data_IF_297590359128
#
_entry.id   IF_297590359128
#
_cell.length_a   1.000
_cell.length_b   1.000
_cell.length_c   1.000
_cell.angle_alpha   90.00
_cell.angle_beta   90.00
_cell.angle_gamma   90.00
#
_symmetry.space_group_name_H-M   'P 1'
#
loop_
_entity.id
_entity.type
_entity.pdbx_description
1 polymer ?
#
# COMPACT_ATOMS: atom_id res chain seq x y z
N UNK A 1 14.99 -14.91 -12.73
CA UNK A 1 14.19 -13.64 -12.60
C UNK A 1 13.26 -12.93 -12.14
N UNK A 2 13.11 -12.34 -11.10
CA UNK A 2 11.82 -11.80 -10.16
C UNK A 2 11.18 -10.69 -10.81
N UNK A 3 9.75 -10.42 -10.61
CA UNK A 3 9.02 -8.92 -11.06
C UNK A 3 8.42 -8.48 -9.92
N UNK A 4 9.16 -7.52 -9.00
CA UNK A 4 8.02 -7.04 -7.74
C UNK A 4 7.18 -6.63 -8.46
N UNK A 5 5.91 -6.00 -7.78
CA UNK A 5 5.06 -4.67 -8.01
C UNK A 5 4.62 -4.22 -6.64
N UNK A 6 5.86 -2.68 -6.67
CA UNK A 6 5.09 -1.95 -5.45
C UNK A 6 4.70 -0.98 -5.53
N UNK A 7 3.25 -0.91 -4.79
CA UNK A 7 2.61 0.62 -4.98
C UNK A 7 2.86 1.25 -3.15
N UNK A 8 2.87 2.66 -3.67
CA UNK A 8 2.93 3.76 -2.70
C UNK A 8 1.60 3.82 -1.92
N UNK A 9 1.88 4.78 -0.56
CA UNK A 9 1.00 4.74 0.16
C UNK A 9 1.04 6.40 -0.56
N UNK A 10 -0.63 7.17 0.06
CA UNK A 10 -1.10 7.92 -0.22
C UNK A 10 -2.59 8.28 -0.67
N UNK A 11 -3.55 7.58 0.32
CA UNK A 11 -4.73 7.98 0.70
C UNK A 11 -5.55 7.89 -0.54
N UNK A 12 -6.56 8.83 -0.70
CA UNK A 12 -7.17 9.14 -2.04
C UNK A 12 -6.46 9.05 -3.11
N UNK A 13 -5.25 9.62 -3.52
CA UNK A 13 -4.03 9.42 -4.61
C UNK A 13 -4.40 8.21 -5.20
N UNK A 14 -4.38 6.86 -4.68
CA UNK A 14 -4.73 6.08 -4.79
C UNK A 14 -5.24 5.64 -6.04
N UNK A 15 -6.20 6.30 -6.46
CA UNK A 15 -6.74 6.39 -8.26
C UNK A 15 -5.71 6.75 -8.98
N UNK A 16 -4.51 7.25 -8.97
CA UNK A 16 -3.15 7.25 -9.69
C UNK A 16 -2.93 6.21 -10.26
N UNK A 17 -1.71 5.36 -9.11
CA UNK A 17 -1.68 4.07 -9.44
C UNK A 17 -2.98 2.74 -9.73
N UNK A 18 -3.74 2.91 -9.54
CA UNK A 18 -5.28 2.18 -9.86
C UNK A 18 -5.48 2.85 -11.21
N UNK A 19 -5.32 3.60 -11.73
CA UNK A 19 -5.74 3.82 -13.23
C UNK A 19 -4.61 3.22 -14.35
N UNK A 20 -3.48 3.71 -13.47
CA UNK A 20 -2.12 2.60 -13.67
C UNK A 20 -2.18 0.86 -14.14
N UNK A 21 -2.68 0.20 -12.94
CA UNK A 21 -3.03 -0.64 -12.67
C UNK A 21 -4.00 -1.33 -14.23
N UNK A 22 -5.22 -0.79 -14.04
CA UNK A 22 -5.93 -0.70 -15.18
C UNK A 22 -5.60 -0.81 -16.64
N UNK A 23 -4.79 0.33 -16.71
CA UNK A 23 -3.96 0.74 -18.36
C UNK A 23 -3.10 -0.67 -18.51
N UNK A 24 -2.15 -1.48 -17.39
CA UNK A 24 -1.51 -2.26 -17.53
C UNK A 24 -2.25 -3.68 -17.74
N UNK A 25 -3.09 -3.89 -16.82
CA UNK A 25 -3.21 -5.19 -17.22
C UNK A 25 -4.21 -5.08 -18.64
N UNK A 26 -5.12 -4.11 -19.04
CA UNK A 26 -5.39 -3.98 -20.30
C UNK A 26 -4.50 -4.19 -21.36
N UNK A 27 -3.10 -3.63 -21.34
CA UNK A 27 -2.03 -3.80 -22.17
C UNK A 27 -1.91 -5.29 -21.98
N UNK A 28 -1.29 -5.78 -21.11
CA UNK A 28 -1.37 -7.54 -20.98
C UNK A 28 -2.31 -8.42 -21.49
N UNK A 29 -3.74 -7.93 -21.40
CA UNK A 29 -4.54 -8.67 -21.87
C UNK A 29 -4.48 -8.81 -23.81
N UNK A 30 -4.26 -7.79 -24.19
CA UNK A 30 -3.92 -7.26 -25.66
C UNK A 30 -2.86 -7.77 -26.24
N UNK A 31 -1.60 -7.66 -25.56
CA UNK A 31 -0.16 -8.15 -25.70
C UNK A 31 -0.24 -9.55 -25.97
N UNK A 32 -1.24 -10.57 -25.16
CA UNK A 32 -1.12 -11.60 -24.87
C UNK A 32 -2.47 -12.68 -25.64
N UNK A 33 -3.52 -11.78 -26.10
CA UNK A 33 -4.92 -12.18 -26.67
C UNK A 33 -5.33 -13.04 -25.29
N UNK A 34 -5.28 -12.69 -24.24
CA UNK A 34 -5.77 -13.51 -23.12
C UNK A 34 -6.01 -12.51 -21.94
N UNK A 35 -7.64 -12.87 -22.30
CA UNK A 35 -8.67 -11.96 -22.10
C UNK A 35 -8.90 -11.98 -20.41
N UNK A 36 -8.55 -13.21 -20.13
CA UNK A 36 -8.49 -13.49 -18.90
C UNK A 36 -7.28 -13.38 -17.73
N UNK A 37 -6.32 -12.55 -18.76
CA UNK A 37 -5.02 -12.66 -17.86
C UNK A 37 -5.10 -11.25 -16.48
N UNK A 38 -4.50 -11.40 -15.70
CA UNK A 38 -4.57 -10.61 -14.28
C UNK A 38 -2.99 -10.03 -14.25
N UNK A 39 -2.73 -9.17 -12.88
CA UNK A 39 -1.72 -8.95 -13.02
C UNK A 39 -0.54 -10.01 -12.15
N UNK A 40 -1.08 -10.73 -11.36
CA UNK A 40 -0.56 -11.54 -10.63
C UNK A 40 -0.13 -12.81 -11.58
N UNK A 41 -0.53 -12.91 -12.55
CA UNK A 41 0.12 -14.05 -13.60
C UNK A 41 1.97 -13.60 -13.84
N UNK A 42 1.87 -11.63 -14.11
CA UNK A 42 3.46 -11.07 -14.62
C UNK A 42 4.21 -10.88 -13.27
N UNK A 43 3.50 -10.55 -12.12
CA UNK A 43 4.13 -10.33 -11.21
C UNK A 43 4.69 -11.20 -10.08
N UNK A 44 5.54 -11.78 -9.36
CA UNK A 44 6.19 -12.86 -8.40
C UNK A 44 5.81 -12.51 -7.06
N UNK A 45 5.93 -10.99 -6.63
CA UNK A 45 6.04 -10.31 -5.63
C UNK A 45 5.14 -9.24 -5.46
N UNK A 46 4.68 -9.00 -4.77
CA UNK A 46 3.93 -7.38 -4.54
C UNK A 46 4.27 -6.87 -2.85
N UNK A 47 4.03 -6.12 -3.30
CA UNK A 47 4.30 -4.36 -1.34
C UNK A 47 4.07 -3.64 -1.72
N UNK A 48 3.07 -3.15 -0.70
CA UNK A 48 1.85 -2.03 -0.54
C UNK A 48 2.32 -1.41 0.56
N UNK A 49 1.87 0.16 0.87
CA UNK A 49 1.78 0.82 1.73
C UNK A 49 0.55 1.41 1.55
N UNK A 50 -0.20 1.71 3.13
CA UNK A 50 -1.35 1.91 3.10
C UNK A 50 -2.55 2.52 1.90
N UNK A 51 -2.81 2.94 0.58
CA UNK A 51 -3.73 2.76 -0.18
C UNK A 51 -3.19 1.64 -1.45
N UNK A 52 -1.62 1.71 -1.04
CA UNK A 52 -0.76 0.55 -2.07
C UNK A 52 -1.16 -0.90 -1.41
N UNK A 53 -1.01 -0.50 -0.31
CA UNK A 53 -1.60 -2.39 0.53
C UNK A 53 -3.21 -2.28 0.09
N UNK A 54 -4.39 -1.64 -0.11
CA UNK A 54 -5.52 -1.77 0.02
C UNK A 54 -5.45 -2.56 -1.87
N UNK A 55 -4.86 -1.86 -3.00
CA UNK A 55 -4.99 -1.88 -3.87
C UNK A 55 -4.42 -3.89 -3.98
N UNK A 56 -2.73 -4.29 -3.49
CA UNK A 56 -2.17 -5.48 -3.59
C UNK A 56 -3.58 -6.35 -2.89
N UNK A 57 -3.91 -6.17 -2.32
CA UNK A 57 -5.28 -7.03 -1.19
C UNK A 57 -6.07 -7.31 -1.93
N UNK A 58 -6.55 -6.09 -2.97
CA UNK A 58 -8.00 -6.65 -3.93
C UNK A 58 -7.03 -7.50 -5.34
N UNK A 59 -6.04 -7.18 -5.39
CA UNK A 59 -5.33 -8.09 -6.69
C UNK A 59 -5.06 -9.08 -6.22
N UNK A 60 -4.81 -9.66 -5.22
CA UNK A 60 -4.15 -10.66 -4.85
C UNK A 60 -5.34 -11.40 -3.71
N UNK A 61 -6.83 -10.80 -4.09
CA UNK A 61 -7.28 -11.53 -2.75
C UNK A 61 -8.32 -13.43 -3.81
N UNK A 62 -8.09 -14.62 -3.04
CA UNK A 62 -8.50 -15.53 -4.55
C UNK A 62 -9.43 -15.52 -4.82
N UNK A 63 -10.21 -16.10 -6.04
CA UNK A 63 -11.63 -16.09 -5.98
C UNK A 63 -12.29 -17.43 -5.20
N UNK A 64 -13.41 -17.52 -4.70
CA UNK A 64 -13.76 -18.63 -4.08
C UNK A 64 -14.00 -19.44 -5.13
N UNK A 65 -13.78 -19.83 -5.97
CA UNK A 65 -14.90 -21.08 -7.41
C UNK A 65 -12.95 -21.15 -7.85
N UNK A 66 -12.25 -20.69 -7.83
CA UNK A 66 -10.85 -20.80 -8.58
C UNK A 66 -9.42 -20.35 -6.96
N UNK A 67 -9.10 -20.88 -5.82
CA UNK A 67 -8.47 -20.14 -5.16
C UNK A 67 -6.63 -19.94 -5.68
N UNK A 68 -6.64 -20.52 -7.22
CA UNK A 68 -5.75 -19.91 -7.77
C UNK A 68 -5.20 -18.73 -8.21
N UNK A 69 -6.77 -18.14 -8.84
CA UNK A 69 -7.23 -17.04 -9.43
C UNK A 69 -7.21 -15.80 -8.62
N UNK A 70 -7.34 -14.63 -8.58
CA UNK A 70 -7.89 -13.50 -8.34
C UNK A 70 -8.88 -13.30 -8.30
N UNK A 71 -9.76 -13.01 -7.34
CA UNK A 71 -11.14 -12.74 -7.43
C UNK A 71 -11.65 -11.04 -8.01
N UNK A 72 -10.39 -10.49 -8.04
CA UNK A 72 -11.04 -8.94 -8.41
C UNK A 72 -9.67 -8.70 -9.75
N UNK A 73 -10.32 -7.77 -10.56
CA UNK A 73 -9.45 -7.43 -11.56
C UNK A 73 -8.89 -6.12 -11.28
N UNK A 74 -7.83 -5.01 -12.36
CA UNK A 74 -7.39 -4.00 -11.65
C UNK A 74 -8.07 -2.77 -11.77
N UNK A 75 -10.00 -3.23 -12.59
CA UNK A 75 -10.85 -2.32 -12.59
C UNK A 75 -11.29 -2.12 -11.13
N UNK A 76 -11.82 -3.55 -10.46
CA UNK A 76 -12.30 -3.35 -9.10
C UNK A 76 -11.38 -2.97 -8.17
N UNK A 77 -10.03 -3.05 -8.03
CA UNK A 77 -9.27 -2.32 -7.21
C UNK A 77 -9.29 -1.01 -6.81
N UNK A 78 -9.52 -0.36 -8.53
CA UNK A 78 -9.89 1.36 -8.90
C UNK A 78 -10.99 1.69 -8.04
N UNK A 79 -11.77 0.80 -8.37
CA UNK A 79 -13.41 1.27 -8.28
C UNK A 79 -13.97 1.23 -6.75
N UNK A 80 -12.92 0.61 -5.47
CA UNK A 80 -13.04 1.15 -4.19
C UNK A 80 -12.50 2.70 -4.00
N UNK A 81 -11.87 3.45 -5.01
CA UNK A 81 -11.50 5.08 -4.75
C UNK A 81 -12.53 5.42 -5.58
N UNK A 82 -13.07 5.15 -6.79
CA UNK A 82 -13.55 5.91 -7.80
C UNK A 82 -15.87 5.67 -6.72
N UNK A 83 -15.87 4.62 -5.83
CA UNK A 83 -17.42 4.27 -5.46
C UNK A 83 -17.45 4.91 -4.45
N UNK A 84 -15.92 4.65 -3.45
CA UNK A 84 -16.07 4.97 -1.93
C UNK A 84 -14.89 5.65 -1.60
N UNK A 85 -14.33 6.96 -2.38
CA UNK A 85 -12.99 7.19 -1.99
C UNK A 85 -13.97 8.50 -1.20
N UNK A 86 -14.93 8.98 -1.77
CA UNK A 86 -15.56 10.29 -1.75
C UNK A 86 -15.80 10.16 -0.08
N UNK A 87 -16.39 8.71 0.31
CA UNK A 87 -16.85 8.87 1.62
C UNK A 87 -15.77 8.68 2.57
N UNK A 88 -14.77 7.60 1.96
CA UNK A 88 -13.78 7.25 3.25
C UNK A 88 -12.96 8.54 3.49
N UNK A 89 -12.40 9.60 2.29
CA UNK A 89 -11.41 10.55 2.38
C UNK A 89 -12.26 11.61 2.84
N UNK A 90 -13.86 11.89 3.14
CA UNK A 90 -14.04 13.30 2.71
C UNK A 90 -14.22 13.69 4.67
N UNK A 91 -13.83 14.68 5.33
CA UNK A 91 -14.00 15.23 6.44
C UNK A 91 -15.92 15.70 6.26
N UNK A 92 -16.58 15.25 7.35
CA UNK A 92 -18.01 16.03 7.58
C UNK A 92 -17.74 17.38 8.31
N UNK A 93 -18.55 18.37 7.78
CA UNK A 93 -18.67 19.48 7.73
C UNK A 93 -18.94 19.83 9.63
N UNK A 94 -19.44 18.72 10.01
CA UNK A 94 -19.38 18.46 11.87
C UNK A 94 -17.96 17.82 12.00
N UNK A 95 -17.69 17.15 11.86
CA UNK A 95 -15.80 16.58 12.31
C UNK A 95 -14.65 17.98 11.75
N UNK A 96 -14.68 18.50 10.93
CA UNK A 96 -14.23 20.05 10.49
C UNK A 96 -14.78 20.75 11.90
N UNK A 97 -15.91 21.26 11.97
CA UNK A 97 -16.24 22.16 13.31
C UNK A 97 -15.77 22.08 14.41
N UNK A 98 -15.79 20.37 15.00
CA UNK A 98 -15.33 19.77 16.39
C UNK A 98 -14.11 19.83 16.18
N UNK A 99 -13.24 19.65 14.90
CA UNK A 99 -11.49 19.36 15.24
C UNK A 99 -11.24 21.06 15.19
N UNK A 100 -11.94 22.36 14.68
CA UNK A 100 -11.50 23.64 15.29
C UNK A 100 -11.56 23.94 16.50
N UNK A 101 -12.34 23.38 17.22
CA UNK A 101 -12.58 23.39 18.80
C UNK A 101 -11.57 22.77 19.40
N UNK A 102 -10.86 21.60 18.47
CA UNK A 102 -10.07 20.43 19.76
C UNK A 102 -10.57 19.23 19.77
N UNK A 103 -12.40 18.71 19.72
CA UNK A 103 -12.56 18.17 20.64
C UNK A 103 -12.62 17.15 19.72
N UNK A 104 -12.17 16.59 18.62
CA UNK A 104 -12.29 15.69 17.71
C UNK A 104 -10.34 15.62 17.46
N UNK A 105 -9.74 14.62 16.76
CA UNK A 105 -8.43 14.01 17.12
C UNK A 105 -7.93 13.67 15.87
N UNK A 106 -8.79 13.13 15.16
CA UNK A 106 -8.92 12.50 13.64
C UNK A 106 -9.97 13.33 12.69
N UNK A 107 -9.19 13.26 11.70
CA UNK A 107 -10.52 14.12 10.50
C UNK A 107 -10.87 13.08 9.96
N UNK A 108 -10.89 12.12 9.76
CA UNK A 108 -11.60 11.02 8.84
C UNK A 108 -12.52 9.51 10.07
N UNK A 109 -13.66 9.37 9.50
CA UNK A 109 -14.45 8.49 10.03
C UNK A 109 -13.69 7.10 9.81
N UNK A 110 -12.90 6.26 10.66
CA UNK A 110 -12.59 4.92 10.53
C UNK A 110 -13.66 3.53 10.29
N UNK A 111 -14.74 4.18 10.57
CA UNK A 111 -15.67 3.06 10.42
C UNK A 111 -16.16 3.12 8.66
N UNK A 112 -16.25 4.27 8.69
CA UNK A 112 -16.38 4.20 6.58
C UNK A 112 -15.80 3.03 5.91
N UNK A 113 -14.48 3.50 6.14
CA UNK A 113 -13.07 2.91 5.51
C UNK A 113 -13.59 0.62 6.43
N UNK A 114 -13.93 0.85 7.43
CA UNK A 114 -13.92 -0.41 8.10
C UNK A 114 -15.00 -1.39 7.44
N UNK A 115 -16.27 -0.69 6.95
CA UNK A 115 -17.22 -0.87 6.24
C UNK A 115 -16.66 -1.58 4.81
N UNK A 116 -16.36 -0.82 4.38
CA UNK A 116 -15.77 -0.61 3.07
C UNK A 116 -14.80 -2.11 2.73
N UNK A 117 -13.87 -2.47 4.04
CA UNK A 117 -13.00 -2.90 3.91
C UNK A 117 -13.51 -4.53 4.01
N UNK A 118 -14.74 -4.50 5.24
CA UNK A 118 -15.02 -5.60 5.02
C UNK A 118 -16.09 -6.42 4.22
N UNK A 119 -16.44 -5.33 3.31
CA UNK A 119 -17.36 -5.82 1.88
C UNK A 119 -16.53 -6.38 0.62
N UNK A 120 -15.43 -6.15 0.88
CA UNK A 120 -14.54 -6.21 -0.28
C UNK A 120 -13.77 -7.94 0.71
N UNK A 121 -13.51 -7.88 1.79
CA UNK A 121 -12.49 -8.90 2.44
C UNK A 121 -13.20 -9.86 2.80
N UNK A 122 -14.28 -9.59 3.94
CA UNK A 122 -14.85 -10.45 4.67
C UNK A 122 -14.16 -10.68 5.79
N UNK A 123 -13.98 -12.20 6.07
CA UNK A 123 -13.05 -13.10 7.10
C UNK A 123 -12.13 -13.63 5.95
N UNK A 124 -11.52 -12.73 4.35
CA UNK A 124 -10.01 -13.41 3.92
C UNK A 124 -9.00 -13.29 4.53
N UNK A 125 -8.00 -14.30 4.81
CA UNK A 125 -6.80 -14.26 5.80
C UNK A 125 -5.52 -13.77 4.96
N UNK A 126 -4.35 -13.02 5.31
CA UNK A 126 -3.27 -12.68 4.64
C UNK A 126 -2.82 -14.20 3.93
N UNK A 127 -2.95 -14.68 4.57
CA UNK A 127 -2.24 -16.56 4.25
C UNK A 127 -2.66 -16.81 2.66
N UNK A 128 -3.97 -16.21 2.90
CA UNK A 128 -4.68 -17.16 1.32
C UNK A 128 -4.25 -16.16 0.53
N UNK A 129 -3.78 -14.94 0.89
CA UNK A 129 -3.48 -14.00 -0.86
C UNK A 129 -2.60 -15.14 -2.07
N UNK A 130 -3.07 -14.74 -3.07
CA UNK A 130 -2.46 -16.15 -4.17
C UNK A 130 -0.97 -15.57 -4.22
N UNK A 131 -0.66 -14.26 -4.34
CA UNK A 131 1.09 -14.41 -4.68
C UNK A 131 1.65 -14.03 -2.94
N UNK A 132 3.36 -14.15 -2.91
CA UNK A 132 3.62 -13.44 -2.10
C UNK A 132 3.72 -12.25 -1.58
N UNK A 133 3.32 -11.30 -0.42
CA UNK A 133 3.36 -9.95 -0.78
C UNK A 133 3.95 -9.40 0.94
N UNK A 134 4.27 -8.12 0.83
CA UNK A 134 4.12 -7.34 2.14
C UNK A 134 3.60 -6.66 2.13
N UNK A 135 2.74 -6.28 3.28
CA UNK A 135 2.12 -4.73 3.63
C UNK A 135 2.64 -4.32 4.62
N UNK A 136 2.82 -2.84 4.89
CA UNK A 136 3.80 -2.46 5.60
C UNK A 136 2.39 -1.42 6.75
N UNK A 137 3.39 -1.38 8.10
CA UNK A 137 2.62 -0.90 9.37
C UNK A 137 3.67 -0.95 10.01
N UNK A 138 3.81 0.35 10.85
CA UNK A 138 4.67 0.92 12.63
C UNK A 138 3.48 0.04 13.61
N UNK A 139 4.74 -0.47 14.48
CA UNK A 139 3.99 -1.08 15.74
C UNK A 139 4.18 -0.03 17.13
N UNK A 140 3.41 0.96 17.15
CA UNK A 140 3.72 2.34 18.34
C UNK A 140 4.08 1.83 19.76
N UNK A 141 4.18 0.62 20.33
CA UNK A 141 3.95 0.22 21.53
C UNK A 141 5.48 -0.52 21.16
N UNK A 142 5.91 -1.40 20.38
CA UNK A 142 7.12 -1.72 20.46
C UNK A 142 7.72 -0.69 19.71
N UNK A 143 7.80 0.09 18.91
CA UNK A 143 8.37 1.09 18.34
C UNK A 143 9.58 0.59 17.47
N UNK A 144 8.74 -0.76 16.58
CA UNK A 144 8.98 -1.15 15.60
C UNK A 144 8.48 -1.29 14.30
N UNK A 145 9.12 -1.00 12.98
CA UNK A 145 8.72 -1.36 11.80
C UNK A 145 7.61 -2.65 11.80
N UNK A 146 6.45 -2.77 11.09
CA UNK A 146 5.91 -3.88 10.87
C UNK A 146 5.76 -4.89 9.81
N UNK A 147 6.02 -5.50 9.01
CA UNK A 147 5.66 -5.68 7.84
C UNK A 147 4.77 -7.29 7.93
N UNK A 148 3.07 -7.08 7.16
CA UNK A 148 2.77 -8.18 6.98
C UNK A 148 3.32 -8.61 5.90
N UNK A 149 3.73 -10.14 6.25
CA UNK A 149 4.45 -11.23 4.79
C UNK A 149 3.11 -12.35 4.69
N UNK A 150 2.87 -12.37 3.50
CA UNK A 150 1.98 -13.56 3.72
C UNK A 150 3.06 -14.76 3.57
N UNK A 151 4.04 -14.99 3.38
CA UNK A 151 4.80 -16.27 3.72
C UNK A 151 5.09 -16.41 5.06
N UNK A 152 5.22 -15.38 6.14
CA UNK A 152 5.31 -15.79 7.22
C UNK A 152 4.10 -16.32 7.99
N UNK A 153 2.99 -15.09 7.35
CA UNK A 153 1.00 -16.00 7.75
C UNK A 153 1.37 -17.72 7.16
N UNK A 154 1.98 -17.89 6.26
CA UNK A 154 1.93 -19.23 6.13
C UNK A 154 2.76 -20.24 6.36
N UNK A 155 3.79 -19.88 7.52
CA UNK A 155 4.78 -20.49 7.92
C UNK A 155 4.24 -20.38 9.60
N UNK A 156 4.48 -19.64 9.57
CA UNK A 156 3.86 -19.17 11.49
C UNK A 156 2.71 -19.65 11.73
N UNK A 157 1.30 -19.82 10.59
CA UNK A 157 0.29 -19.80 11.09
C UNK A 157 -0.42 -18.38 11.44
N UNK A 158 -1.40 -18.80 12.64
CA UNK A 158 -1.91 -18.15 12.94
C UNK A 158 -1.62 -16.87 14.05
N UNK A 159 -0.06 -16.95 14.81
CA UNK A 159 0.69 -16.34 15.47
C UNK A 159 1.16 -14.90 14.31
N UNK A 160 1.24 -15.25 12.84
CA UNK A 160 1.48 -14.25 11.90
C UNK A 160 0.53 -14.27 11.01
N UNK A 161 -0.83 -14.85 10.97
CA UNK A 161 -2.52 -14.74 10.21
C UNK A 161 -3.00 -13.48 10.79
N UNK A 162 -3.69 -12.71 10.03
CA UNK A 162 -4.52 -11.74 10.27
C UNK A 162 -5.69 -11.96 8.92
N UNK A 163 -6.86 -11.34 9.35
CA UNK A 163 -8.08 -11.11 8.74
C UNK A 163 -7.54 -9.82 7.82
N UNK A 164 -7.59 -10.06 6.52
CA UNK A 164 -7.37 -8.86 5.19
C UNK A 164 -7.26 -7.93 6.05
N UNK A 165 -8.61 -7.55 5.56
CA UNK A 165 -9.27 -6.13 6.08
C UNK A 165 -8.54 -5.42 7.61
N UNK A 166 -8.14 -6.58 8.32
CA UNK A 166 -7.06 -5.60 9.40
C UNK A 166 -6.07 -4.92 8.80
N UNK A 167 -5.63 -6.22 8.00
CA UNK A 167 -3.73 -5.66 7.70
C UNK A 167 -4.08 -4.34 6.89
N UNK A 168 -5.25 -4.15 6.22
CA UNK A 168 -5.84 -3.12 5.34
C UNK A 168 -6.01 -1.94 6.46
N UNK A 169 -6.94 -2.13 7.04
CA UNK A 169 -7.06 -0.92 8.44
C UNK A 169 -5.73 -0.47 9.20
N UNK A 170 -4.90 -1.26 9.01
CA UNK A 170 -3.95 -0.77 9.91
C UNK A 170 -2.57 -0.27 9.50
N UNK A 171 -2.42 -0.85 7.86
CA UNK A 171 -1.46 0.12 6.54
C UNK A 171 -2.13 1.02 6.78
N UNK A 172 -3.29 1.62 6.86
CA UNK A 172 -4.09 2.95 6.25
C UNK A 172 -4.27 3.93 7.71
N UNK A 173 -4.21 2.93 8.56
CA UNK A 173 -4.14 4.21 10.00
C UNK A 173 -3.27 5.16 9.80
N UNK A 174 -3.21 6.59 9.18
CA UNK A 174 -2.17 7.44 8.78
C UNK A 174 -2.37 8.35 10.09
N UNK A 175 -1.46 8.80 10.60
CA UNK A 175 -1.88 9.79 11.90
C UNK A 175 -2.32 10.61 11.31
N UNK A 176 -2.76 11.29 12.61
CA UNK A 176 -3.77 12.77 12.25
C UNK A 176 -5.38 12.97 11.21
N UNK A 177 -4.99 11.50 10.73
CA UNK A 177 -5.85 11.22 9.40
C UNK A 177 -7.16 10.36 10.15
N UNK A 178 -6.50 9.21 10.79
CA UNK A 178 -7.28 8.04 11.09
C UNK A 178 -6.73 7.52 12.55
N UNK A 179 -7.94 6.78 13.48
CA UNK A 179 -7.20 6.51 14.70
C UNK A 179 -6.29 5.28 14.92
N UNK A 180 -5.34 4.93 15.83
CA UNK A 180 -4.78 3.80 15.64
C UNK A 180 -5.46 2.52 15.61
N UNK A 181 -4.98 1.11 14.47
CA UNK A 181 -5.84 0.43 14.22
C UNK A 181 -5.46 -0.41 15.66
N UNK A 182 -6.00 -0.49 16.35
CA UNK A 182 -5.87 -2.27 17.00
C UNK A 182 -6.49 -3.20 16.57
N UNK A 183 -5.48 -4.29 15.99
CA UNK A 183 -5.79 -5.48 15.18
C UNK A 183 -5.42 -6.50 16.07
N UNK A 184 -5.76 -7.82 15.86
CA UNK A 184 -5.44 -8.88 16.56
C UNK A 184 -4.69 -10.04 15.61
N UNK A 185 -3.98 -10.53 15.61
CA UNK A 185 -3.45 -12.07 14.58
C UNK A 185 -4.51 -13.06 15.18
N UNK A 186 -4.55 -13.83 14.65
CA UNK A 186 -5.66 -14.85 14.51
C UNK A 186 -5.36 -15.86 15.95
N UNK A 187 -4.71 -15.70 16.27
CA UNK A 187 -3.86 -16.51 17.61
C UNK A 187 -4.29 -15.20 18.76
N UNK A 188 -4.93 -14.48 18.43
CA UNK A 188 -5.48 -13.46 19.29
C UNK A 188 -4.26 -12.22 19.97
N UNK A 189 -3.28 -12.31 19.45
CA UNK A 189 -2.09 -11.34 19.91
C UNK A 189 -2.12 -9.88 19.46
N UNK A 190 -2.33 -9.04 20.14
CA UNK A 190 -2.96 -7.43 19.94
C UNK A 190 -1.51 -6.95 19.40
N UNK A 191 -1.88 -6.16 18.31
CA UNK A 191 -1.27 -4.89 17.69
C UNK A 191 -1.76 -3.99 17.50
N UNK A 192 -1.43 -3.14 17.91
CA UNK A 192 -1.16 -1.50 17.96
C UNK A 192 -0.94 -0.53 16.45
N UNK A 193 -1.42 -0.60 16.11
CA UNK A 193 -0.70 0.04 14.80
C UNK A 193 -0.91 1.22 14.14
N UNK A 194 -0.01 1.23 13.33
CA UNK A 194 -0.63 3.50 12.68
C UNK A 194 -0.04 2.45 11.17
N UNK A 195 -0.12 3.64 9.96
CA UNK A 195 0.05 3.78 8.60
C UNK A 195 1.54 3.09 8.55
N UNK A 196 2.14 2.50 7.60
CA UNK A 196 3.42 2.30 7.80
C UNK A 196 4.29 3.42 6.51
N UNK A 197 3.51 4.25 6.33
CA UNK A 197 4.27 5.38 5.47
C UNK A 197 4.81 6.26 6.31
N UNK A 198 4.97 6.08 7.62
CA UNK A 198 5.69 6.65 8.30
C UNK A 198 7.22 5.87 8.36
N UNK A 199 7.66 4.92 7.63
CA UNK A 199 8.72 4.62 7.20
C UNK A 199 9.42 4.17 6.15
N UNK A 200 7.88 3.20 5.25
CA UNK A 200 8.28 3.13 3.99
C UNK A 200 6.84 3.30 2.76
N UNK A 201 6.94 4.67 3.02
CA UNK A 201 5.63 5.54 2.04
C UNK A 201 5.58 4.22 0.67
N UNK A 202 6.89 4.35 -0.15
CA UNK A 202 7.53 3.80 -1.17
C UNK A 202 8.17 1.96 -0.37
N UNK A 203 7.02 1.11 -0.46
CA UNK A 203 7.64 -0.20 -0.01
C UNK A 203 8.84 -1.02 -0.98
N UNK A 204 8.74 -0.25 -2.06
CA UNK A 204 9.89 -1.04 -3.29
C UNK A 204 11.08 -1.79 -2.65
N UNK A 205 11.87 -1.11 -1.50
CA UNK A 205 13.35 -1.33 -0.74
C UNK A 205 13.13 -2.46 -0.18
N UNK A 206 11.88 -2.37 0.36
CA UNK A 206 11.73 -3.23 1.69
C UNK A 206 11.46 -4.81 0.88
N UNK A 207 10.71 -4.56 -0.06
CA UNK A 207 10.01 -5.42 -1.48
C UNK A 207 11.33 -6.28 -1.77
N UNK A 208 12.48 -5.57 -2.57
CA UNK A 208 13.84 -6.51 -2.68
C UNK A 208 14.39 -6.90 -1.43
N UNK A 209 14.68 -6.18 -0.68
CA UNK A 209 15.05 -7.24 0.44
C UNK A 209 14.56 -7.93 0.92
N UNK A 210 12.89 -8.27 0.70
CA UNK A 210 12.08 -9.51 1.42
C UNK A 210 12.54 -10.11 -0.12
N UNK A 211 12.57 -9.77 -0.95
CA UNK A 211 12.48 -11.02 -1.94
C UNK A 211 13.99 -11.72 -2.16
N UNK A 212 14.95 -11.16 -1.98
CA UNK A 212 16.63 -11.46 -1.69
C UNK A 212 16.60 -12.29 -0.60
N UNK A 213 16.27 -11.86 0.63
CA UNK A 213 16.08 -12.67 1.92
C UNK A 213 15.58 -14.59 1.50
N UNK A 214 14.20 -14.12 0.98
CA UNK A 214 13.44 -15.56 1.00
C UNK A 214 14.29 -16.33 -0.38
N UNK A 215 14.61 -15.69 -1.38
CA UNK A 215 15.38 -16.22 -2.83
C UNK A 215 16.69 -16.19 -2.59
N UNK A 216 17.25 -17.10 -1.58
CA UNK A 216 19.15 -16.87 -1.77
C UNK A 216 19.41 -16.92 -3.04
N UNK A 217 19.08 -17.72 -3.90
CA UNK A 217 19.99 -17.98 -5.33
C UNK A 217 19.91 -16.83 -6.17
N UNK A 218 18.71 -15.98 -5.94
CA UNK A 218 18.68 -14.56 -7.10
C UNK A 218 19.80 -13.79 -6.08
N UNK A 219 20.43 -12.88 -7.44
CA UNK A 219 21.02 -11.38 -7.20
C UNK A 219 20.21 -10.53 -7.42
N UNK A 220 20.98 -9.47 -6.77
CA UNK A 220 19.68 -8.09 -7.11
C UNK A 220 19.75 -7.82 -8.86
N UNK A 221 20.80 -7.93 -9.70
CA UNK A 221 20.52 -7.97 -11.25
C UNK A 221 19.10 -9.44 -11.63
N UNK A 222 18.67 -10.21 -10.68
CA UNK A 222 17.98 -11.34 -10.89
C UNK A 222 16.48 -10.47 -10.88
N UNK A 223 16.76 -9.26 -10.24
CA UNK A 223 15.01 -8.08 -10.01
C UNK A 223 14.65 -7.52 -10.90
N UNK A 224 13.62 -7.61 -11.16
CA UNK A 224 12.76 -6.18 -11.81
C UNK A 224 12.12 -5.35 -11.03
N UNK A 225 11.40 -3.82 -11.05
CA UNK A 225 10.88 -3.67 -9.97
C UNK A 225 10.32 -2.64 -10.65
N UNK A 226 8.42 -3.04 -10.78
CA UNK A 226 8.08 -1.66 -10.90
C UNK A 226 7.13 -1.41 -9.89
N UNK A 227 7.60 0.01 -9.82
CA UNK A 227 7.20 0.86 -8.32
C UNK A 227 6.29 1.78 -9.10
N UNK A 228 4.89 2.22 -8.52
CA UNK A 228 3.81 2.64 -8.57
C UNK A 228 3.74 4.03 -7.31
N UNK A 229 3.68 5.17 -7.54
CA UNK A 229 3.78 5.79 -6.58
C UNK A 229 2.37 6.80 -6.87
N UNK A 230 1.85 7.74 -5.80
CA UNK A 230 0.95 8.03 -5.79
C UNK A 230 0.98 9.89 -6.09
N UNK A 231 2.23 10.40 -7.07
CA UNK A 231 2.08 11.68 -7.26
C UNK A 231 2.81 12.60 -6.06
N UNK A 232 3.30 13.47 -6.14
CA UNK A 232 4.21 14.74 -5.64
C UNK A 232 3.34 15.49 -5.47
N UNK A 233 2.92 16.39 -4.65
CA UNK A 233 2.54 17.52 -4.20
C UNK A 233 3.14 18.49 -3.81
N UNK A 234 3.95 19.51 -4.90
CA UNK A 234 4.96 20.21 -4.69
C UNK A 234 4.48 21.52 -3.91
N UNK A 235 3.95 21.77 -3.19
CA UNK A 235 3.78 22.87 -2.37
C UNK A 235 4.46 23.27 -1.83
N UNK A 236 5.14 23.81 -1.76
CA UNK A 236 6.78 24.25 -0.28
C UNK A 236 6.15 24.40 0.79
N UNK A 237 6.52 24.24 1.69
CA UNK A 237 6.10 25.42 3.00
C UNK A 237 7.15 26.35 3.06
N UNK A 238 6.60 27.75 3.20
CA UNK A 238 7.05 28.50 3.49
C UNK A 238 7.69 28.40 4.77
N UNK A 239 9.10 28.96 4.51
CA UNK A 239 9.67 29.07 6.07
C UNK A 239 9.23 30.18 7.00
N UNK A 240 8.35 31.72 6.77
CA UNK A 240 7.64 32.31 7.04
C UNK A 240 6.39 31.57 7.68
N UNK A 241 5.74 30.85 7.22
CA UNK A 241 4.19 29.90 7.45
C UNK A 241 4.51 29.21 8.26
N UNK A 242 5.59 28.44 8.54
CA UNK A 242 6.00 27.08 9.15
C UNK A 242 6.49 27.91 10.13
N UNK A 243 7.63 28.90 10.34
CA UNK A 243 7.73 29.39 12.03
C UNK A 243 7.09 30.01 12.49
N UNK A 244 5.70 29.91 11.98
CA UNK A 244 4.83 30.52 13.23
C UNK A 244 3.51 29.34 13.29
N UNK A 245 3.61 28.18 13.22
CA UNK A 245 2.40 27.22 13.05
C UNK A 245 3.05 26.68 14.62
N UNK A 246 1.48 26.65 15.50
CA UNK A 246 1.37 26.12 16.69
C UNK A 246 2.21 24.77 16.68
N UNK A 247 2.63 23.98 17.64
CA UNK A 247 2.59 22.58 17.57
C UNK A 247 1.26 21.60 17.23
N UNK A 248 0.79 21.83 17.48
CA UNK A 248 -0.69 21.08 17.39
C UNK A 248 -1.17 21.41 15.93
N UNK A 249 -1.13 22.68 15.27
CA UNK A 249 -1.44 22.91 14.02
C UNK A 249 -0.40 22.07 12.89
N UNK A 250 1.23 21.57 13.33
CA UNK A 250 1.91 21.33 12.49
C UNK A 250 2.29 19.48 11.87
N UNK A 251 1.23 18.75 12.75
CA UNK A 251 0.98 17.25 12.18
C UNK A 251 0.83 16.80 11.19
N UNK A 252 -0.12 17.33 10.38
CA UNK A 252 -0.33 16.87 8.92
C UNK A 252 1.07 17.40 7.92
N UNK A 253 1.49 18.65 8.28
CA UNK A 253 2.87 18.76 7.94
C UNK A 253 3.80 17.96 7.95
N UNK A 254 3.78 17.88 9.52
CA UNK A 254 4.81 16.27 9.96
C UNK A 254 4.70 15.18 8.90
N UNK A 255 3.63 14.95 8.85
CA UNK A 255 3.25 13.38 8.47
C UNK A 255 3.50 13.74 6.90
N UNK A 256 3.21 14.36 6.08
CA UNK A 256 3.30 14.92 4.91
C UNK A 256 5.06 15.21 4.62
N UNK A 257 5.72 15.33 5.42
CA UNK A 257 7.34 15.82 5.31
C UNK A 257 8.07 14.25 5.73
N UNK A 258 7.36 13.54 6.67
CA UNK A 258 7.72 12.16 6.87
C UNK A 258 7.64 11.40 5.67
N UNK A 259 6.09 11.35 4.84
CA UNK A 259 6.21 10.37 3.81
C UNK A 259 6.72 10.38 2.60
N UNK A 260 6.85 12.31 2.50
CA UNK A 260 7.65 12.39 1.25
C UNK A 260 9.68 12.53 1.57
N UNK A 261 9.66 12.60 2.52
CA UNK A 261 11.46 12.12 2.86
C UNK A 261 11.67 11.03 2.90
N UNK A 262 10.66 9.30 3.40
CA UNK A 262 10.82 8.42 2.98
C UNK A 262 11.00 8.16 1.61
N UNK A 263 9.62 8.15 1.04
CA UNK A 263 9.67 7.90 -0.34
C UNK A 263 11.35 8.53 -1.23
N UNK A 264 11.65 9.68 -0.83
CA UNK A 264 12.60 10.35 -1.29
C UNK A 264 13.92 9.69 -1.50
N UNK A 265 13.99 8.91 0.10
CA UNK A 265 14.97 8.23 0.75
C UNK A 265 15.14 6.50 -0.13
N UNK A 266 13.67 6.32 0.36
CA UNK A 266 13.84 4.67 -0.50
C UNK A 266 14.14 4.90 -2.19
N UNK A 267 13.63 5.68 -2.98
CA UNK A 267 14.11 6.10 -3.82
C UNK A 267 15.73 6.07 -4.79
N UNK A 268 16.50 6.68 -3.68
CA UNK A 268 17.93 6.78 -4.24
C UNK A 268 18.07 5.72 -3.42
N UNK A 269 17.77 5.23 -2.51
CA UNK A 269 18.32 3.45 -2.22
C UNK A 269 18.17 2.53 -3.11
N UNK A 270 17.10 2.46 -3.95
CA UNK A 270 16.96 1.82 -5.27
C UNK A 270 17.50 2.05 -6.26
N UNK A 271 17.83 3.00 -6.51
CA UNK A 271 18.66 3.60 -7.43
C UNK A 271 20.29 3.35 -7.22
N UNK A 272 20.52 3.55 -6.16
CA UNK A 272 21.83 3.05 -5.96
C UNK A 272 22.09 1.57 -5.74
N UNK A 273 21.29 0.74 -5.30
CA UNK A 273 21.33 -0.46 -5.20
C UNK A 273 20.93 -1.22 -6.61
N UNK A 274 20.47 -0.94 -7.13
CA UNK A 274 19.93 -1.04 -8.06
C UNK A 274 20.56 -0.63 -9.39
N UNK A 275 21.67 -0.21 -9.69
CA UNK A 275 22.44 0.20 -9.92
C UNK A 275 22.06 0.48 -11.17
N UNK A 276 21.56 0.26 -11.62
CA UNK A 276 21.07 0.29 -13.02
C UNK A 276 20.25 -0.35 -13.73
N UNK A 277 20.14 -1.42 -13.08
CA UNK A 277 19.01 -1.92 -13.82
C UNK A 277 17.24 -1.97 -13.36
N UNK A 278 16.84 -0.76 -12.85
CA UNK A 278 15.34 -0.95 -12.21
C UNK A 278 14.50 -0.58 -12.28
N UNK A 279 14.60 0.84 -12.54
CA UNK A 279 13.20 1.57 -11.87
C UNK A 279 12.79 2.34 -13.33
N UNK A 280 11.97 1.08 -13.57
CA UNK A 280 10.79 1.81 -14.44
C UNK A 280 10.16 2.10 -13.51
N UNK A 281 10.31 4.12 -14.10
CA UNK A 281 9.10 4.68 -13.25
C UNK A 281 8.26 5.34 -14.61
N UNK A 282 7.11 5.65 -13.80
CA UNK A 282 6.36 5.62 -14.95
C UNK A 282 6.32 6.83 -16.12
N UNK A 283 7.09 7.59 -16.39
CA UNK A 283 7.89 8.66 -17.39
C UNK A 283 8.75 7.73 -18.05
N UNK A 284 8.94 6.17 -17.29
CA UNK A 284 10.37 5.68 -18.42
C UNK A 284 9.68 4.61 -19.30
N UNK A 285 7.78 3.90 -18.91
CA UNK A 285 7.43 3.16 -19.01
C UNK A 285 6.68 3.57 -20.62
N UNK A 286 8.39 4.03 -21.47
CA UNK A 286 7.64 4.15 -22.88
C UNK A 286 7.82 2.50 -23.37
N UNK A 287 6.89 1.76 -23.02
CA UNK A 287 6.63 0.55 -23.76
C UNK A 287 6.24 0.80 -24.90
N UNK A 288 7.37 0.58 -25.68
CA UNK A 288 7.38 -0.41 -27.23
C UNK A 288 6.62 -1.34 -26.23
N UNK A 289 5.73 -1.72 -26.50
CA UNK A 289 4.71 -3.17 -26.64
C UNK A 289 5.21 -4.23 -27.15
N UNK A 290 6.29 -4.25 -27.26
CA UNK A 290 6.92 -5.28 -28.58
C UNK A 290 7.76 -6.25 -27.97
N UNK A 291 8.05 -6.11 -26.39
CA UNK A 291 9.00 -7.19 -25.69
C UNK A 291 8.12 -7.84 -24.37
N UNK A 292 6.74 -7.68 -23.96
CA UNK A 292 6.43 -8.10 -23.17
C UNK A 292 5.80 -9.80 -23.22
#
# INVERSE_FOLDING_TARGET
MKRILSIDGGGIRGIIPGMMLVSLEQKIKKATGNQNAHLSDYFDFFAGTSTGGILISILLCPDPQDLTRPRFSAKDALDIYIKHGTDIFTTSSWRRFLNQFGLLTELYDEKVLENVLESYFGDQKLSELIKPCIITAYNIELRKNHLFRQQKAITHGESRDFYLRDVCRATSAAPTYFSVAEIYSLAGTRYPLVDGGVFAHNPAISALLEVLKTYKTFKIDDVHILSLGTGIAKNAYKYEDFKKQKAISIGPALVDIMTSSSSESNDYFLHQXXXXNILLTISELNLPIYHL
#
